data_IF_421128594661
#
_entry.id   IF_421128594661
#
_cell.length_a   1.000
_cell.length_b   1.000
_cell.length_c   1.000
_cell.angle_alpha   90.00
_cell.angle_beta   90.00
_cell.angle_gamma   90.00
#
_symmetry.space_group_name_H-M   'P 1'
#
loop_
_entity.id
_entity.type
_entity.pdbx_description
1 polymer ?
#
# COMPACT_ATOMS: atom_id res chain seq x y z
N UNK A 1 -9.02 0.61 14.86
CA UNK A 1 -8.67 -0.62 15.60
C UNK A 1 -9.83 -1.32 16.50
N UNK A 2 -10.35 -0.48 17.20
CA UNK A 2 -11.40 -0.86 18.08
C UNK A 2 -12.55 -1.50 17.16
N UNK A 3 -12.57 -1.04 16.22
CA UNK A 3 -13.76 -1.45 14.91
C UNK A 3 -13.67 -2.77 14.48
N UNK A 4 -12.15 -3.31 14.15
CA UNK A 4 -11.63 -4.25 13.60
C UNK A 4 -12.11 -5.63 14.39
N UNK A 5 -11.52 -4.87 16.01
CA UNK A 5 -11.54 -6.47 16.72
C UNK A 5 -13.39 -6.47 17.44
N UNK A 6 -14.00 -5.24 17.71
CA UNK A 6 -15.71 -5.66 17.21
C UNK A 6 -16.41 -6.31 16.48
N UNK A 7 -15.51 -6.14 15.07
CA UNK A 7 -16.34 -7.08 14.04
C UNK A 7 -16.13 -8.18 14.25
N UNK A 8 -14.39 -8.39 14.41
CA UNK A 8 -14.44 -9.90 14.59
C UNK A 8 -15.17 -10.58 16.09
N UNK A 9 -15.32 -9.87 17.02
CA UNK A 9 -15.97 -10.35 17.97
C UNK A 9 -17.59 -10.58 17.87
N UNK A 10 -17.91 -9.68 16.55
CA UNK A 10 -19.18 -9.74 15.87
C UNK A 10 -19.27 -10.85 14.95
N UNK A 11 -18.30 -11.95 14.73
CA UNK A 11 -18.16 -12.76 13.57
C UNK A 11 -18.19 -11.95 12.30
N UNK A 12 -17.83 -10.91 12.17
CA UNK A 12 -17.65 -10.37 10.51
C UNK A 12 -15.94 -10.40 10.74
N UNK A 13 -15.85 -11.26 9.59
CA UNK A 13 -13.89 -11.44 9.10
C UNK A 13 -13.79 -9.59 8.86
N UNK A 14 -12.85 -9.62 9.17
CA UNK A 14 -12.35 -8.21 8.21
C UNK A 14 -10.66 -8.34 7.97
N UNK A 15 -10.79 -7.90 6.53
CA UNK A 15 -9.43 -7.92 5.62
C UNK A 15 -8.33 -6.74 5.55
N UNK A 16 -7.42 -7.23 5.77
CA UNK A 16 -6.17 -5.71 5.70
C UNK A 16 -6.46 -4.46 6.34
N UNK A 17 -6.58 -4.21 7.22
CA UNK A 17 -5.75 -2.70 7.58
C UNK A 17 -4.38 -2.54 7.54
N UNK A 18 -3.95 -1.73 6.85
CA UNK A 18 -3.01 -1.32 7.39
C UNK A 18 -2.84 0.16 8.46
N UNK A 19 -2.00 -0.60 9.34
CA UNK A 19 -1.59 0.22 11.04
C UNK A 19 -0.14 0.71 10.72
N UNK A 20 -0.07 2.32 11.38
CA UNK A 20 0.73 2.61 11.40
C UNK A 20 1.45 2.73 12.82
N UNK A 21 2.72 2.13 13.57
CA UNK A 21 2.68 2.18 14.73
C UNK A 21 4.05 1.93 14.64
N UNK A 22 4.20 2.78 16.42
CA UNK A 22 5.49 3.49 16.98
C UNK A 22 6.43 1.97 17.68
N UNK A 23 7.10 1.90 17.40
CA UNK A 23 8.22 0.88 18.53
C UNK A 23 8.25 1.84 19.51
N UNK A 24 9.28 0.69 20.40
CA UNK A 24 9.52 1.72 21.77
C UNK A 24 11.26 1.97 21.52
N UNK A 25 11.68 2.08 20.47
CA UNK A 25 12.41 2.75 20.11
C UNK A 25 12.45 4.05 19.06
N UNK A 26 11.10 4.35 18.90
CA UNK A 26 10.33 5.50 18.52
C UNK A 26 10.92 5.51 16.86
N UNK A 27 10.54 4.35 16.28
CA UNK A 27 10.53 3.86 14.42
C UNK A 27 8.79 3.76 14.25
N UNK A 28 8.66 4.18 13.06
CA UNK A 28 7.15 4.31 12.53
C UNK A 28 7.70 2.98 11.48
N UNK A 29 6.84 2.40 11.59
CA UNK A 29 6.78 1.01 11.20
C UNK A 29 5.10 0.43 10.70
N UNK A 30 4.94 -0.04 9.83
CA UNK A 30 3.53 -0.67 9.11
C UNK A 30 3.31 -1.55 9.29
N UNK A 31 2.25 -1.77 9.53
CA UNK A 31 1.87 -3.54 10.41
C UNK A 31 0.43 -3.75 9.23
N UNK A 32 0.65 -4.97 8.49
CA UNK A 32 -1.12 -5.42 7.76
C UNK A 32 -1.67 -5.98 8.70
N UNK A 33 -2.62 -5.89 9.02
CA UNK A 33 -3.48 -6.49 10.23
C UNK A 33 -4.55 -7.24 10.19
N UNK A 34 -4.74 -8.74 9.99
CA UNK A 34 -6.37 -9.59 9.50
C UNK A 34 -6.26 -10.03 11.00
N UNK A 35 -7.73 -9.86 11.22
CA UNK A 35 -8.59 -10.35 12.03
C UNK A 35 -9.72 -11.36 12.12
N UNK A 36 -9.22 -12.58 12.10
CA UNK A 36 -10.78 -13.60 12.22
C UNK A 36 -11.25 -14.19 13.53
N UNK A 37 -12.79 -13.95 13.69
CA UNK A 37 -13.24 -15.29 14.41
C UNK A 37 -12.86 -16.87 14.75
N UNK A 38 -12.55 -16.87 15.57
CA UNK A 38 -12.51 -18.79 16.26
C UNK A 38 -13.72 -18.54 16.77
N UNK A 39 -14.22 -19.81 16.43
CA UNK A 39 -15.42 -20.72 16.70
C UNK A 39 -14.86 -22.18 16.74
N UNK A 40 -16.02 -22.74 17.75
CA UNK A 40 -15.66 -23.97 18.17
C UNK A 40 -16.64 -24.54 17.28
N UNK A 41 -16.60 -26.48 17.52
CA UNK A 41 -17.57 -27.16 16.93
C UNK A 41 -19.08 -26.85 16.69
N UNK A 42 -20.03 -26.12 17.83
CA UNK A 42 -20.71 -25.69 17.74
C UNK A 42 -21.50 -24.64 17.30
N UNK A 43 -20.43 -24.11 16.94
CA UNK A 43 -19.98 -22.82 16.29
C UNK A 43 -20.50 -21.48 16.54
N UNK A 44 -20.15 -21.23 18.19
CA UNK A 44 -19.89 -20.22 19.15
C UNK A 44 -18.63 -19.62 19.13
N UNK A 45 -18.85 -18.22 19.16
CA UNK A 45 -17.59 -17.51 19.29
C UNK A 45 -17.01 -17.88 20.50
N UNK A 46 -15.81 -18.24 20.38
CA UNK A 46 -14.38 -18.74 21.14
C UNK A 46 -13.08 -17.52 21.32
N UNK A 47 -13.05 -16.91 20.40
CA UNK A 47 -12.11 -15.78 20.28
C UNK A 47 -11.99 -15.43 19.27
N UNK A 48 -10.70 -14.39 19.40
CA UNK A 48 -10.62 -13.94 17.76
C UNK A 48 -9.08 -14.05 17.35
N UNK A 49 -8.35 -14.39 15.70
CA UNK A 49 -7.10 -14.96 15.37
C UNK A 49 -7.20 -13.49 15.13
N UNK A 50 -5.57 -12.60 15.59
CA UNK A 50 -4.95 -11.81 14.47
C UNK A 50 -3.94 -11.96 14.37
N UNK A 51 -3.54 -11.46 12.91
CA UNK A 51 -1.97 -11.76 12.45
C UNK A 51 -1.73 -10.40 12.01
N UNK A 52 -0.60 -9.84 12.47
CA UNK A 52 -0.13 -8.63 12.25
C UNK A 52 1.09 -8.91 11.51
N UNK A 53 1.48 -8.49 10.60
CA UNK A 53 2.67 -8.65 9.63
C UNK A 53 3.44 -7.19 9.59
N UNK A 54 4.74 -7.45 9.96
CA UNK A 54 5.71 -5.73 9.30
C UNK A 54 5.80 -5.60 8.07
N UNK A 55 4.89 -5.20 7.13
CA UNK A 55 5.29 -4.49 5.64
C UNK A 55 5.89 -3.13 5.87
N UNK A 56 6.43 -2.79 6.62
CA UNK A 56 7.36 -1.58 6.12
C UNK A 56 8.71 -1.43 5.33
N UNK A 57 9.22 -1.70 4.95
CA UNK A 57 10.20 -2.52 4.22
C UNK A 57 9.18 -2.30 2.77
N UNK A 58 8.28 -3.51 2.40
CA UNK A 58 7.83 -3.38 1.14
C UNK A 58 7.15 -1.97 0.81
N UNK A 59 6.46 -1.30 2.03
CA UNK A 59 5.77 0.23 1.85
C UNK A 59 7.22 1.01 1.69
N UNK A 60 8.17 0.94 1.85
CA UNK A 60 9.16 1.54 1.41
C UNK A 60 9.57 2.18 0.05
N UNK A 61 9.48 0.45 -0.34
CA UNK A 61 9.84 0.21 -1.68
C UNK A 61 8.83 0.25 -2.57
N UNK A 62 7.93 0.37 -2.67
CA UNK A 62 6.74 0.99 -2.82
C UNK A 62 7.17 2.36 -3.45
N UNK A 63 6.52 3.18 -2.09
CA UNK A 63 6.92 4.46 -2.00
C UNK A 63 8.63 4.83 -2.93
N UNK A 64 9.37 4.31 -3.10
CA UNK A 64 10.54 4.69 -3.49
C UNK A 64 10.71 4.88 -5.22
N UNK A 65 10.28 3.79 -5.17
CA UNK A 65 9.44 3.45 -7.13
C UNK A 65 8.78 4.75 -7.24
N UNK A 66 7.41 4.75 -6.80
CA UNK A 66 6.22 5.78 -6.94
C UNK A 66 7.03 7.20 -7.14
N UNK A 67 8.27 7.54 -6.46
CA UNK A 67 8.60 8.72 -5.91
C UNK A 67 9.72 9.00 -7.17
N UNK A 68 10.32 8.09 -7.09
CA UNK A 68 11.17 7.56 -8.88
C UNK A 68 10.62 8.29 -9.61
N UNK A 69 9.32 7.17 -10.13
CA UNK A 69 8.70 7.28 -11.34
C UNK A 69 8.06 9.16 -11.47
N UNK A 70 7.16 9.69 -10.05
CA UNK A 70 7.25 10.97 -10.31
C UNK A 70 8.08 12.20 -11.14
N UNK A 71 9.27 11.60 -10.24
CA UNK A 71 10.74 12.62 -10.76
C UNK A 71 11.34 12.00 -12.27
N UNK A 72 11.09 11.41 -12.29
CA UNK A 72 11.72 10.78 -14.01
C UNK A 72 10.42 11.64 -15.12
N UNK A 73 9.06 11.62 -14.60
CA UNK A 73 7.53 12.88 -15.24
C UNK A 73 8.37 13.79 -15.28
N UNK A 74 8.72 14.61 -13.76
CA UNK A 74 8.62 15.90 -13.41
C UNK A 74 9.76 16.25 -14.44
N UNK A 75 10.73 15.55 -14.15
CA UNK A 75 12.24 15.81 -15.24
C UNK A 75 12.07 15.97 -16.64
N UNK A 76 11.18 15.14 -17.01
CA UNK A 76 10.58 14.83 -18.67
C UNK A 76 9.58 16.42 -19.23
N UNK A 77 8.62 16.29 -18.19
CA UNK A 77 7.54 17.71 -18.15
C UNK A 77 7.98 19.14 -18.27
N UNK A 78 9.81 19.12 -17.66
CA UNK A 78 10.43 20.23 -17.33
C UNK A 78 11.20 20.73 -18.02
N UNK A 79 11.61 19.36 -19.27
CA UNK A 79 12.85 19.72 -20.30
C UNK A 79 12.17 20.64 -21.09
N UNK A 80 13.57 21.59 -21.63
CA UNK A 80 13.12 22.85 -22.21
C UNK A 80 13.36 22.39 -24.06
N UNK A 81 13.38 20.99 -24.13
CA UNK A 81 13.11 20.38 -25.30
C UNK A 81 11.92 19.55 -25.41
N UNK A 82 11.40 19.43 -26.66
CA UNK A 82 10.29 17.99 -26.73
C UNK A 82 10.60 16.54 -26.71
N UNK A 83 10.11 15.77 -25.60
CA UNK A 83 10.60 14.68 -25.57
C UNK A 83 9.44 14.03 -26.14
N UNK A 84 9.38 12.58 -26.41
CA UNK A 84 8.57 11.88 -27.15
C UNK A 84 9.23 10.00 -27.04
N UNK A 85 8.34 10.00 -26.71
CA UNK A 85 8.01 8.06 -26.63
C UNK A 85 7.54 7.23 -28.07
N UNK A 86 8.59 6.10 -28.40
CA UNK A 86 8.28 5.53 -29.51
C UNK A 86 7.76 4.03 -28.87
N UNK A 87 7.06 3.81 -29.69
CA UNK A 87 7.00 1.83 -29.20
C UNK A 87 7.96 1.12 -29.92
N UNK A 88 7.40 -0.09 -29.93
CA UNK A 88 8.59 -1.42 -30.81
C UNK A 88 8.12 -1.00 -32.45
N UNK A 89 7.53 -0.50 -32.71
CA UNK A 89 7.02 -0.11 -34.14
C UNK A 89 7.38 0.85 -34.67
N UNK A 90 8.24 1.93 -33.80
CA UNK A 90 8.57 3.09 -34.25
C UNK A 90 7.51 4.46 -33.84
N UNK A 91 6.24 3.88 -33.70
CA UNK A 91 4.94 5.08 -33.66
C UNK A 91 5.21 5.49 -32.50
N UNK A 92 5.03 7.05 -32.45
CA UNK A 92 5.00 8.02 -30.94
C UNK A 92 3.71 7.60 -30.31
N UNK A 93 4.03 7.61 -28.94
CA UNK A 93 2.68 7.19 -27.82
C UNK A 93 3.14 8.16 -26.74
N UNK A 94 3.77 8.96 -26.69
CA UNK A 94 3.43 9.84 -25.50
C UNK A 94 4.79 11.02 -25.40
N UNK A 95 4.31 12.46 -25.14
CA UNK A 95 5.00 13.20 -25.48
C UNK A 95 5.07 14.27 -24.01
N UNK A 96 5.63 14.77 -23.69
CA UNK A 96 6.35 16.36 -22.63
C UNK A 96 5.10 17.47 -23.29
N UNK A 97 4.46 17.90 -22.18
CA UNK A 97 3.53 19.29 -22.37
C UNK A 97 3.67 20.71 -22.42
N UNK A 98 5.04 20.73 -22.57
CA UNK A 98 6.11 21.83 -22.88
C UNK A 98 6.33 22.50 -24.57
N UNK A 99 4.95 21.61 -25.19
CA UNK A 99 4.88 21.80 -26.47
C UNK A 99 3.78 22.60 -27.21
N UNK A 100 2.67 23.30 -26.02
CA UNK A 100 1.76 25.09 -25.89
C UNK A 100 2.25 25.96 -25.87
#
# INVERSE_FOLDING_TARGET
VQEVLDNALKGRQTSNYQLEFRTKTNEIRYLLVNATTRRDAENNIVGVVGVAQDVTEAAKHDRAVAAMANELRQLVDTANAPIFGIDVNGNVNEWNNKTA
#
